data_IF_162258983883
#
_entry.id   IF_162258983883
#
_cell.length_a   1.000
_cell.length_b   1.000
_cell.length_c   1.000
_cell.angle_alpha   90.00
_cell.angle_beta   90.00
_cell.angle_gamma   90.00
#
_symmetry.space_group_name_H-M   'P 1'
#
loop_
_entity.id
_entity.type
_entity.pdbx_description
1 polymer ?
#
# COMPACT_ATOMS: atom_id res chain seq x y z
N UNK A 1 -6.50 14.53 43.83
CA UNK A 1 -5.35 13.86 43.56
C UNK A 1 -5.85 13.54 42.01
N UNK A 2 -5.07 14.63 40.91
CA UNK A 2 -5.38 14.33 39.10
C UNK A 2 -4.47 13.41 39.06
N UNK A 3 -5.10 12.40 38.02
CA UNK A 3 -4.18 11.33 37.46
C UNK A 3 -4.10 11.46 35.95
N UNK A 4 -3.68 12.52 35.75
CA UNK A 4 -3.01 13.02 34.22
C UNK A 4 -1.73 13.12 33.98
N UNK A 5 -1.84 11.43 34.17
CA UNK A 5 -0.05 10.78 33.58
C UNK A 5 -0.69 9.96 32.49
N UNK A 6 -1.77 9.79 31.65
CA UNK A 6 -1.94 9.05 30.32
C UNK A 6 -0.96 9.94 29.51
N UNK A 7 0.06 9.83 29.47
CA UNK A 7 1.41 10.33 28.43
C UNK A 7 0.52 9.52 26.99
N UNK A 8 0.55 10.59 25.95
CA UNK A 8 -0.62 10.43 24.88
C UNK A 8 0.98 9.52 24.07
N UNK A 9 0.95 8.93 23.02
CA UNK A 9 1.76 8.24 22.05
C UNK A 9 2.78 8.25 22.11
N UNK A 10 3.87 7.20 22.64
CA UNK A 10 4.89 6.87 22.08
C UNK A 10 4.13 5.44 20.95
N UNK A 11 4.00 5.89 19.78
CA UNK A 11 3.34 5.00 18.99
C UNK A 11 4.94 4.07 18.53
N UNK A 12 5.22 2.95 19.61
CA UNK A 12 6.16 1.73 19.39
C UNK A 12 6.77 1.87 17.66
N UNK A 13 7.78 1.93 17.42
CA UNK A 13 8.77 1.59 16.12
C UNK A 13 8.40 0.10 15.63
N UNK A 14 7.74 -0.47 16.83
CA UNK A 14 7.86 -2.35 16.43
C UNK A 14 6.35 -2.42 15.82
N UNK A 15 5.52 -1.48 16.37
CA UNK A 15 4.32 -1.23 15.87
C UNK A 15 4.29 -0.87 14.40
N UNK A 16 4.96 0.17 14.31
CA UNK A 16 4.70 0.29 12.63
C UNK A 16 5.71 -0.34 11.79
N UNK A 17 6.55 -0.81 11.56
CA UNK A 17 6.98 -2.38 11.04
C UNK A 17 6.08 -3.18 11.23
N UNK A 18 5.40 -4.04 12.15
CA UNK A 18 4.25 -4.65 11.76
C UNK A 18 3.62 -4.57 11.64
N UNK A 19 2.65 -2.79 11.18
CA UNK A 19 1.75 -2.60 10.13
C UNK A 19 2.22 -2.46 8.85
N UNK A 20 3.76 -1.81 8.95
CA UNK A 20 4.32 -1.65 6.91
C UNK A 20 4.37 -3.37 6.61
N UNK A 21 4.42 -4.09 7.80
CA UNK A 21 5.06 -5.73 6.90
C UNK A 21 3.63 -6.69 6.73
N UNK A 22 2.45 -6.07 7.54
CA UNK A 22 1.22 -7.03 7.42
C UNK A 22 0.34 -6.34 5.41
N UNK A 23 0.68 -4.56 5.74
CA UNK A 23 -0.03 -3.64 4.79
C UNK A 23 1.15 -4.53 3.18
N UNK A 24 2.45 -4.96 3.70
CA UNK A 24 3.53 -5.26 2.21
C UNK A 24 2.90 -7.26 2.41
N UNK A 25 2.91 -7.51 2.97
CA UNK A 25 2.31 -9.19 2.89
C UNK A 25 0.78 -8.71 2.30
N UNK A 26 0.05 -8.48 2.37
CA UNK A 26 -1.31 -8.38 2.09
C UNK A 26 -1.62 -7.64 0.20
N UNK A 27 -0.27 -7.06 0.27
CA UNK A 27 -0.39 -6.22 -1.20
C UNK A 27 -0.05 -7.32 -2.37
N UNK A 28 1.44 -8.18 -1.36
CA UNK A 28 2.27 -9.07 -1.87
C UNK A 28 1.32 -10.43 -2.22
N UNK A 29 0.26 -10.99 -1.49
CA UNK A 29 -0.87 -11.73 -1.99
C UNK A 29 -2.01 -11.09 -2.67
N UNK A 30 -2.35 -9.96 -3.03
CA UNK A 30 -3.32 -9.68 -4.11
C UNK A 30 -2.95 -9.46 -5.12
N UNK A 31 -1.09 -9.31 -5.64
CA UNK A 31 -0.28 -9.27 -6.74
C UNK A 31 -0.52 -10.64 -7.24
N UNK A 32 -0.15 -11.80 -6.46
CA UNK A 32 0.18 -13.57 -6.90
C UNK A 32 -1.28 -13.70 -7.25
N UNK A 33 -2.28 -13.65 -6.09
CA UNK A 33 -4.08 -13.76 -6.60
C UNK A 33 -4.54 -13.40 -7.72
N UNK A 34 -4.20 -11.89 -8.16
CA UNK A 34 -3.94 -11.34 -9.56
C UNK A 34 -3.92 -11.89 -10.44
N UNK A 35 -2.44 -12.12 -10.72
CA UNK A 35 -1.60 -13.08 -11.63
C UNK A 35 -2.20 -14.77 -11.46
N UNK A 36 -2.47 -15.36 -10.76
CA UNK A 36 -3.18 -16.65 -10.47
C UNK A 36 -4.29 -16.60 -11.62
N UNK A 37 -5.52 -15.37 -11.07
CA UNK A 37 -6.73 -15.09 -12.04
C UNK A 37 -6.80 -14.51 -13.15
N UNK A 38 -5.48 -14.20 -13.37
CA UNK A 38 -5.29 -13.77 -15.16
C UNK A 38 -4.99 -15.02 -15.73
N UNK A 39 -3.89 -15.97 -15.44
CA UNK A 39 -3.53 -17.21 -15.60
C UNK A 39 -4.58 -18.13 -16.01
N UNK A 40 -5.81 -18.07 -15.09
CA UNK A 40 -6.97 -18.60 -14.74
C UNK A 40 -7.96 -18.15 -15.92
N UNK A 41 -8.07 -17.07 -16.17
CA UNK A 41 -8.72 -16.68 -17.68
C UNK A 41 -8.18 -17.13 -18.67
N UNK A 42 -7.25 -16.88 -18.96
CA UNK A 42 -6.45 -17.37 -20.15
C UNK A 42 -6.46 -19.37 -20.66
N UNK A 43 -6.53 -20.02 -19.23
CA UNK A 43 -6.87 -21.14 -19.20
C UNK A 43 -8.17 -21.46 -19.90
N UNK A 44 -9.14 -20.79 -18.93
CA UNK A 44 -10.41 -21.22 -20.16
C UNK A 44 -10.87 -20.80 -21.13
N UNK A 45 -9.89 -19.48 -21.39
CA UNK A 45 -10.58 -18.75 -22.78
C UNK A 45 -9.34 -19.90 -23.62
N UNK A 46 -8.29 -20.46 -23.51
CA UNK A 46 -8.30 -21.37 -24.54
C UNK A 46 -8.52 -22.20 -24.91
N UNK A 47 -9.60 -23.04 -22.92
CA UNK A 47 -10.44 -23.99 -23.28
C UNK A 47 -11.84 -23.76 -24.55
N UNK A 48 -12.32 -22.56 -24.18
CA UNK A 48 -13.52 -22.23 -24.97
C UNK A 48 -13.37 -21.64 -26.34
N UNK A 49 -12.58 -20.91 -26.60
CA UNK A 49 -12.36 -20.46 -28.11
C UNK A 49 -10.91 -20.82 -28.38
N UNK A 50 -9.83 -21.65 -28.07
CA UNK A 50 -8.85 -21.88 -28.66
C UNK A 50 -7.36 -20.96 -28.97
N UNK A 51 -6.63 -21.38 -28.89
CA UNK A 51 -4.95 -20.73 -28.93
C UNK A 51 -5.11 -19.07 -30.36
N UNK A 52 -6.00 -18.89 -30.87
CA UNK A 52 -6.36 -17.80 -31.68
C UNK A 52 -7.28 -16.70 -31.09
N UNK A 53 -7.55 -16.97 -29.82
CA UNK A 53 -8.29 -16.31 -28.98
C UNK A 53 -7.56 -15.55 -27.22
N UNK A 54 -6.70 -16.47 -27.40
CA UNK A 54 -5.81 -15.86 -26.10
C UNK A 54 -4.77 -15.35 -26.71
N UNK A 55 -4.40 -15.38 -28.24
CA UNK A 55 -3.09 -14.75 -29.18
C UNK A 55 -4.36 -13.18 -29.05
N UNK A 56 -5.24 -12.91 -29.51
CA UNK A 56 -5.94 -11.93 -29.36
C UNK A 56 -5.94 -11.31 -28.43
N UNK A 57 -6.77 -11.81 -26.88
CA UNK A 57 -6.79 -11.00 -25.76
C UNK A 57 -5.25 -10.71 -25.49
N UNK A 58 -4.38 -11.31 -25.92
CA UNK A 58 -2.49 -10.78 -25.28
C UNK A 58 -2.34 -9.67 -26.36
N UNK A 59 -2.46 -9.68 -27.40
CA UNK A 59 -2.66 -8.51 -28.62
C UNK A 59 -2.76 -6.93 -27.54
N UNK A 60 -4.23 -7.38 -27.43
CA UNK A 60 -4.94 -5.92 -26.97
C UNK A 60 -4.34 -5.95 -25.80
N UNK A 61 -3.60 -6.96 -24.54
CA UNK A 61 -3.11 -6.27 -23.37
C UNK A 61 -1.81 -5.76 -23.39
N UNK A 62 -0.96 -6.44 -24.60
CA UNK A 62 0.74 -5.89 -25.30
C UNK A 62 0.25 -4.47 -25.77
N UNK A 63 -1.07 -3.77 -26.76
CA UNK A 63 -0.82 -2.56 -26.87
C UNK A 63 -1.03 -1.60 -26.34
N UNK A 64 -1.21 -1.82 -24.99
CA UNK A 64 -1.24 -1.28 -23.90
C UNK A 64 -0.46 -1.28 -22.89
N UNK A 65 0.93 -0.64 -23.33
CA UNK A 65 1.87 -0.38 -22.42
C UNK A 65 1.71 0.79 -21.78
N UNK A 66 1.29 0.07 -20.70
CA UNK A 66 1.81 1.16 -19.52
C UNK A 66 2.97 1.24 -18.64
N UNK A 67 3.53 2.51 -18.39
CA UNK A 67 4.24 2.75 -17.12
C UNK A 67 3.60 2.11 -16.29
N UNK A 68 4.75 1.80 -15.03
CA UNK A 68 4.69 1.15 -13.86
C UNK A 68 3.38 2.15 -12.93
N UNK A 69 3.87 3.27 -12.65
CA UNK A 69 2.45 4.55 -12.53
C UNK A 69 1.43 4.52 -13.14
N UNK A 70 1.14 4.14 -14.05
CA UNK A 70 0.14 4.99 -15.17
C UNK A 70 -0.89 3.46 -15.36
N UNK A 71 0.22 1.91 -14.60
CA UNK A 71 -0.51 1.04 -14.73
C UNK A 71 -1.54 0.62 -12.77
N UNK A 72 -0.70 1.21 -11.98
CA UNK A 72 -1.31 1.76 -10.52
C UNK A 72 -2.20 2.46 -10.64
N UNK A 73 -2.36 3.17 -11.65
CA UNK A 73 -3.88 4.49 -11.58
C UNK A 73 -4.81 4.04 -12.67
N UNK A 74 -4.79 3.40 -13.91
CA UNK A 74 -5.39 2.62 -14.71
C UNK A 74 -5.82 1.29 -14.15
N UNK A 75 -5.63 0.44 -13.18
CA UNK A 75 -5.79 -0.52 -13.23
C UNK A 75 -7.04 -0.18 -11.79
N UNK A 76 -6.61 0.63 -11.15
CA UNK A 76 -8.03 0.80 -9.98
C UNK A 76 -9.20 1.85 -10.53
N UNK A 77 -8.81 2.21 -11.87
CA UNK A 77 -9.95 3.35 -12.60
C UNK A 77 -10.27 2.28 -13.36
N UNK A 78 -9.94 1.26 -13.96
CA UNK A 78 -10.79 0.32 -14.87
C UNK A 78 -10.28 0.34 -16.23
N UNK A 79 -9.39 1.36 -16.87
CA UNK A 79 -8.94 1.35 -17.76
C UNK A 79 -7.89 0.34 -18.52
N UNK A 80 -7.76 -0.69 -17.43
CA UNK A 80 -6.62 -1.69 -18.18
C UNK A 80 -7.58 -2.67 -18.82
N UNK A 81 -6.62 -3.31 -19.67
CA UNK A 81 -7.35 -4.64 -20.33
C UNK A 81 -7.39 -5.60 -19.85
N UNK A 82 -6.17 -5.90 -19.39
CA UNK A 82 -5.80 -7.35 -18.25
C UNK A 82 -6.65 -7.47 -17.48
N UNK A 83 -7.35 -8.62 -17.11
CA UNK A 83 -8.62 -9.18 -16.04
C UNK A 83 -7.96 -8.74 -14.65
N UNK A 84 -7.28 -9.67 -14.22
CA UNK A 84 -6.16 -9.39 -12.97
C UNK A 84 -5.62 -8.22 -12.65
N UNK A 85 -5.82 -6.68 -13.54
CA UNK A 85 -5.07 -5.97 -13.60
C UNK A 85 -5.40 -5.18 -12.21
N UNK A 86 -7.25 -5.36 -11.75
CA UNK A 86 -7.52 -4.64 -10.65
C UNK A 86 -6.89 -4.90 -9.28
N UNK A 87 -6.64 -6.16 -9.38
CA UNK A 87 -6.27 -6.94 -7.82
C UNK A 87 -4.22 -6.82 -8.08
N UNK A 88 -3.74 -6.81 -9.23
CA UNK A 88 -2.30 -6.25 -9.21
C UNK A 88 -2.14 -5.01 -8.48
N UNK A 89 -2.73 -4.22 -9.32
CA UNK A 89 -3.05 -2.62 -9.32
C UNK A 89 -3.06 -2.34 -7.73
N UNK A 90 -4.24 -3.07 -7.00
CA UNK A 90 -4.56 -2.48 -5.85
C UNK A 90 -3.51 -3.13 -4.57
N UNK A 91 -2.88 -4.12 -4.95
CA UNK A 91 -1.45 -4.90 -4.46
C UNK A 91 -0.68 -3.80 -4.24
N UNK A 92 -0.27 -3.51 -5.87
CA UNK A 92 0.90 -2.44 -5.49
C UNK A 92 0.78 -1.43 -5.06
N UNK A 93 -0.73 -0.92 -4.82
CA UNK A 93 -0.82 0.04 -4.04
C UNK A 93 -0.49 0.59 -2.68
N UNK A 94 -0.92 -1.02 -2.02
CA UNK A 94 -0.46 -1.89 -0.53
C UNK A 94 1.12 -1.34 -0.44
N UNK A 95 1.43 -2.01 -1.29
CA UNK A 95 3.36 -2.40 -1.15
C UNK A 95 4.12 -0.82 -1.54
N UNK A 96 3.60 -0.18 -2.80
CA UNK A 96 4.72 0.92 -2.56
C UNK A 96 4.12 2.37 -2.21
N UNK A 97 2.72 2.43 -1.64
CA UNK A 97 1.73 3.78 -1.16
C UNK A 97 1.86 3.39 -0.02
N UNK A 98 0.48 3.00 0.63
CA UNK A 98 0.04 2.49 1.92
C UNK A 98 1.33 1.84 2.64
N UNK A 99 2.28 0.62 2.65
CA UNK A 99 3.12 0.54 3.56
C UNK A 99 4.67 1.59 3.66
N UNK A 100 4.76 2.45 2.78
CA UNK A 100 5.82 3.48 2.84
C UNK A 100 4.79 5.01 3.40
N UNK A 101 4.38 5.19 3.19
CA UNK A 101 2.92 6.16 3.59
C UNK A 101 2.63 6.15 5.47
N UNK A 102 2.60 4.45 5.71
CA UNK A 102 2.71 4.31 7.11
C UNK A 102 3.71 4.60 7.76
N UNK A 103 4.91 4.45 7.50
CA UNK A 103 6.07 4.73 8.02
C UNK A 103 6.34 6.61 8.30
N UNK A 104 5.95 6.66 7.13
CA UNK A 104 6.46 8.55 7.07
C UNK A 104 5.40 9.14 7.65
N UNK A 105 4.23 8.91 8.04
CA UNK A 105 3.13 9.19 8.57
C UNK A 105 3.37 9.29 10.34
N UNK A 106 4.10 8.20 10.68
CA UNK A 106 4.48 7.68 11.92
C UNK A 106 5.70 8.63 12.34
N UNK A 107 6.73 8.59 11.31
CA UNK A 107 8.24 9.02 11.45
C UNK A 107 8.09 10.59 11.60
N UNK A 108 6.49 11.68 11.15
CA UNK A 108 6.16 13.26 11.18
C UNK A 108 5.64 13.28 12.29
N UNK A 109 4.78 12.08 12.53
CA UNK A 109 4.05 12.45 14.17
C UNK A 109 4.99 12.56 15.06
N UNK A 110 5.93 11.39 15.63
CA UNK A 110 7.01 11.59 16.15
C UNK A 110 7.56 12.75 16.11
N UNK A 111 7.87 13.08 14.80
CA UNK A 111 9.11 14.54 15.24
C UNK A 111 8.22 16.11 15.92
N UNK A 112 6.75 15.49 15.56
CA UNK A 112 5.89 16.75 15.94
C UNK A 112 6.26 16.55 17.28
N UNK A 113 5.89 15.32 18.21
CA UNK A 113 5.60 15.43 19.51
C UNK A 113 6.81 15.73 20.12
N UNK A 114 8.31 14.58 19.24
CA UNK A 114 9.33 15.56 19.91
C UNK A 114 9.42 17.01 20.06
N UNK A 115 9.34 17.55 19.23
CA UNK A 115 9.32 19.22 19.12
C UNK A 115 8.88 20.16 20.34
N UNK A 116 7.07 19.41 20.18
CA UNK A 116 6.49 19.99 21.33
C UNK A 116 6.49 19.58 22.90
N UNK A 117 7.42 18.56 23.02
CA UNK A 117 7.77 18.20 24.47
C UNK A 117 9.52 19.08 24.58
N UNK A 118 9.81 19.46 23.59
CA UNK A 118 11.57 20.24 23.65
C UNK A 118 10.98 21.86 24.16
N UNK A 119 10.25 22.22 23.07
CA UNK A 119 9.61 23.42 23.60
C UNK A 119 8.92 23.88 24.72
N UNK A 120 8.08 23.25 25.80
CA UNK A 120 7.73 23.19 26.85
C UNK A 120 9.30 22.77 28.03
N UNK A 121 10.01 22.26 27.38
CA UNK A 121 10.89 22.16 28.94
C UNK A 121 11.28 23.57 29.35
N UNK A 122 11.29 24.49 28.30
CA UNK A 122 11.94 25.60 29.59
C UNK A 122 10.77 26.37 30.66
N UNK A 123 9.54 26.37 29.93
CA UNK A 123 8.71 26.59 30.99
C UNK A 123 8.34 26.01 32.43
N UNK A 124 8.57 24.52 32.26
CA UNK A 124 8.58 23.71 33.12
C UNK A 124 10.01 24.30 34.74
N UNK A 125 10.88 24.21 33.68
CA UNK A 125 12.38 24.90 34.69
C UNK A 125 11.59 25.61 35.45
N UNK A 126 11.51 27.08 34.88
CA UNK A 126 10.67 28.31 35.25
C UNK A 126 9.76 28.25 36.39
N UNK A 127 8.57 27.20 36.44
CA UNK A 127 7.79 27.08 37.33
C UNK A 127 8.14 26.28 38.45
N UNK A 128 8.91 25.93 38.11
CA UNK A 128 9.81 24.78 39.48
C UNK A 128 11.07 25.70 40.33
N UNK A 129 10.73 26.72 40.07
CA UNK A 129 11.69 27.67 41.21
C UNK A 129 10.67 28.93 41.30
#
# INVERSE_FOLDING_TARGET
MSNLNQTPAAVSVKFSLIVAAVLVLIGCALVVFGCASEAHYQLDLLRASGAGAVDAYLSQVTSHQLSFAAFMVESVTGHCYARGAFLQGVGFWFVFVLAPATIVLQSALRRFVVRDQGANRPQRLIAAH
#
